data_IF_372457085799
#
_entry.id   IF_372457085799
#
_cell.length_a   1.000
_cell.length_b   1.000
_cell.length_c   1.000
_cell.angle_alpha   90.00
_cell.angle_beta   90.00
_cell.angle_gamma   90.00
#
_symmetry.space_group_name_H-M   'P 1'
#
loop_
_entity.id
_entity.type
_entity.pdbx_description
1 polymer ?
#
# COMPACT_ATOMS: atom_id res chain seq x y z
N UNK A 1 1.76 12.42 -15.13
CA UNK A 1 1.45 12.21 -14.11
C UNK A 1 -0.08 12.36 -13.97
N UNK A 2 -0.49 11.51 -12.79
CA UNK A 2 -1.95 11.68 -13.01
C UNK A 2 -2.69 12.06 -11.56
N UNK A 3 -3.40 13.23 -11.60
CA UNK A 3 -4.43 13.83 -10.45
C UNK A 3 -5.63 13.15 -10.37
N UNK A 4 -5.43 12.43 -9.59
CA UNK A 4 -6.97 12.01 -8.77
C UNK A 4 -7.25 12.51 -7.39
N UNK A 5 -8.74 13.20 -7.14
CA UNK A 5 -9.04 13.77 -5.91
C UNK A 5 -7.81 15.06 -5.60
N UNK A 6 -7.25 15.81 -5.54
CA UNK A 6 -6.25 16.65 -5.54
C UNK A 6 -4.55 15.77 -5.32
N UNK A 7 -4.56 14.62 -5.53
CA UNK A 7 -3.35 14.28 -4.99
C UNK A 7 -2.43 13.90 -6.32
N UNK A 8 -1.25 14.01 -6.63
CA UNK A 8 -0.80 13.57 -7.80
C UNK A 8 0.01 12.26 -7.56
N UNK A 9 -0.04 11.44 -9.23
CA UNK A 9 0.60 10.51 -8.84
C UNK A 9 1.63 10.13 -10.15
N UNK A 10 2.58 9.59 -10.00
CA UNK A 10 3.34 9.25 -10.98
C UNK A 10 2.65 8.38 -11.98
N UNK A 11 1.87 7.13 -11.51
CA UNK A 11 1.36 6.97 -12.59
C UNK A 11 0.04 5.70 -11.52
N UNK A 12 -0.69 4.88 -12.33
CA UNK A 12 -1.19 3.92 -11.65
C UNK A 12 -0.72 2.64 -10.71
N UNK A 13 -0.71 1.87 -10.16
CA UNK A 13 0.23 1.32 -9.35
C UNK A 13 1.20 1.71 -9.08
N UNK A 14 1.40 2.80 -8.09
CA UNK A 14 2.92 3.45 -8.27
C UNK A 14 2.93 3.78 -6.59
N UNK A 15 2.90 3.10 -5.80
CA UNK A 15 2.73 4.17 -4.46
C UNK A 15 3.72 5.22 -3.80
N UNK A 16 2.98 6.35 -3.03
CA UNK A 16 4.32 6.92 -2.75
C UNK A 16 4.22 7.50 -1.25
N UNK A 17 4.86 7.73 -0.76
CA UNK A 17 5.09 8.51 0.66
C UNK A 17 4.14 9.35 0.70
N UNK A 18 3.39 9.39 1.48
CA UNK A 18 2.48 10.76 2.30
C UNK A 18 2.81 10.97 3.81
N UNK A 19 4.10 11.65 4.00
CA UNK A 19 4.34 12.23 5.36
C UNK A 19 3.27 12.83 5.98
N UNK A 20 2.66 13.31 6.79
CA UNK A 20 2.00 13.85 7.36
C UNK A 20 0.19 13.65 7.36
N UNK A 21 0.25 12.56 6.63
CA UNK A 21 -0.81 12.20 6.70
C UNK A 21 -1.64 10.72 7.44
N UNK A 22 -2.58 11.01 7.43
CA UNK A 22 -3.09 9.77 8.06
C UNK A 22 -2.83 7.94 8.40
N UNK A 23 -2.21 8.00 7.06
CA UNK A 23 -1.50 7.16 6.12
C UNK A 23 -0.55 7.22 5.62
N UNK A 24 1.14 6.04 6.02
CA UNK A 24 2.25 6.52 5.24
C UNK A 24 2.73 6.63 4.00
N UNK A 25 1.75 6.02 3.01
CA UNK A 25 1.54 5.54 1.88
C UNK A 25 0.23 5.83 0.88
N UNK A 26 0.28 5.88 -0.34
CA UNK A 26 -1.08 6.61 -0.92
C UNK A 26 -0.77 5.97 -2.50
N UNK A 27 -1.75 4.90 -3.01
CA UNK A 27 -1.46 4.32 -4.26
C UNK A 27 -2.59 4.50 -5.32
N UNK A 28 -2.68 5.16 -6.58
CA UNK A 28 -3.78 4.92 -7.32
C UNK A 28 -3.50 3.36 -7.91
N UNK A 29 -4.49 2.30 -7.53
CA UNK A 29 -4.39 1.37 -7.65
C UNK A 29 -5.64 1.12 -8.44
N UNK A 30 -5.15 0.38 -9.78
CA UNK A 30 -6.19 0.08 -11.23
C UNK A 30 -6.15 -1.26 -11.21
N UNK A 31 -7.30 -1.76 -11.64
CA UNK A 31 -7.59 -3.31 -12.14
C UNK A 31 -8.41 -3.36 -12.85
N UNK A 32 -8.17 -3.85 -14.13
CA UNK A 32 -9.07 -3.86 -15.48
C UNK A 32 -9.69 -2.64 -15.65
N UNK A 33 -10.96 -1.80 -15.67
CA UNK A 33 -11.51 -0.70 -15.64
C UNK A 33 -11.87 0.36 -14.13
N UNK A 34 -11.43 -0.42 -13.26
CA UNK A 34 -11.47 0.25 -12.00
C UNK A 34 -9.98 0.39 -11.52
N UNK A 35 -10.36 1.77 -10.76
CA UNK A 35 -8.85 3.13 -10.40
C UNK A 35 -9.62 3.45 -8.80
N UNK A 36 -8.75 3.13 -7.87
CA UNK A 36 -9.45 3.34 -7.02
C UNK A 36 -8.14 4.15 -5.62
N UNK A 37 -8.23 4.96 -4.90
CA UNK A 37 -6.93 5.89 -4.10
C UNK A 37 -7.00 4.79 -2.57
N UNK A 38 -6.00 3.87 -2.68
CA UNK A 38 -5.81 3.43 -1.67
C UNK A 38 -4.78 3.73 -0.90
N UNK A 39 -5.21 3.92 0.40
CA UNK A 39 -3.95 4.24 1.57
C UNK A 39 -3.35 3.25 2.74
N UNK A 40 -2.15 3.42 2.79
CA UNK A 40 -1.73 2.10 3.45
C UNK A 40 -0.88 2.87 4.39
N UNK A 41 -0.38 1.36 5.28
CA UNK A 41 0.74 2.24 6.14
C UNK A 41 0.16 2.60 7.19
N UNK A 42 0.65 2.53 8.67
CA UNK A 42 0.84 2.71 10.00
C UNK A 42 1.74 3.86 10.36
N UNK A 43 1.41 5.30 10.08
CA UNK A 43 2.42 6.33 10.65
C UNK A 43 3.15 6.02 11.55
N UNK A 44 2.28 5.59 12.26
CA UNK A 44 3.10 5.44 13.94
C UNK A 44 4.25 4.24 13.82
N UNK A 45 4.05 3.71 13.08
CA UNK A 45 4.62 2.27 12.86
C UNK A 45 6.14 1.90 11.69
N UNK A 46 6.86 1.82 12.21
CA UNK A 46 8.25 1.19 11.13
C UNK A 46 8.00 0.38 10.45
N UNK A 47 8.37 -0.06 8.66
CA UNK A 47 8.24 -1.48 8.53
C UNK A 47 9.71 -2.21 8.55
N UNK A 48 9.28 -3.17 9.34
CA UNK A 48 10.63 -4.07 9.91
C UNK A 48 11.17 -5.07 8.84
N UNK A 49 10.93 -4.80 7.75
CA UNK A 49 11.11 -6.16 6.72
C UNK A 49 12.45 -6.90 6.36
N UNK A 50 13.47 -5.81 7.48
CA UNK A 50 14.62 -6.39 7.25
C UNK A 50 15.08 -7.47 8.52
N UNK A 51 13.93 -7.26 9.38
CA UNK A 51 13.87 -8.61 10.47
C UNK A 51 13.23 -9.52 10.12
N UNK A 52 13.92 -10.51 9.45
CA UNK A 52 13.02 -11.94 8.91
C UNK A 52 11.68 -12.35 9.63
N UNK A 53 12.07 -12.19 10.97
CA UNK A 53 11.05 -12.72 11.67
C UNK A 53 9.70 -12.10 12.05
N UNK A 54 9.75 -10.74 11.83
CA UNK A 54 9.15 -9.81 12.02
C UNK A 54 8.21 -10.08 10.92
N UNK A 55 9.06 -9.57 9.56
CA UNK A 55 8.67 -9.68 8.47
C UNK A 55 7.80 -11.25 8.03
N UNK A 56 8.17 -12.17 8.61
CA UNK A 56 6.92 -13.67 8.31
C UNK A 56 5.98 -13.64 9.15
N UNK A 57 5.68 -13.06 10.72
CA UNK A 57 4.65 -12.53 11.24
C UNK A 57 3.95 -12.11 10.80
N UNK A 58 4.02 -10.55 10.03
CA UNK A 58 3.37 -9.83 9.48
C UNK A 58 2.74 -10.21 8.16
N UNK A 59 3.21 -10.87 7.31
CA UNK A 59 2.74 -11.76 5.68
C UNK A 59 2.19 -12.90 6.38
N UNK A 60 2.12 -13.75 7.52
CA UNK A 60 1.32 -14.54 7.82
C UNK A 60 -0.18 -14.04 8.81
N UNK A 61 -0.06 -12.96 9.44
CA UNK A 61 -1.32 -12.13 10.25
C UNK A 61 -1.92 -11.98 8.98
N UNK A 62 -1.56 -11.67 7.76
CA UNK A 62 -2.22 -10.92 6.73
C UNK A 62 -2.56 -11.44 5.90
N UNK A 63 -2.25 -12.71 5.76
CA UNK A 63 -2.42 -13.79 4.63
C UNK A 63 -1.48 -13.08 3.09
N UNK A 64 -0.78 -12.99 3.02
CA UNK A 64 0.01 -11.83 2.12
C UNK A 64 0.16 -12.96 1.10
N UNK A 65 -0.23 -14.46 1.06
CA UNK A 65 0.37 -15.59 0.50
C UNK A 65 -1.33 -15.00 -1.05
N UNK A 66 -1.86 -14.76 -0.15
CA UNK A 66 -3.44 -14.42 -1.07
C UNK A 66 -3.73 -13.33 -0.73
N UNK A 67 -3.07 -12.09 -0.99
CA UNK A 67 -3.22 -10.56 -0.76
C UNK A 67 -4.77 -10.06 -1.73
N UNK A 68 -5.26 -10.89 -2.26
CA UNK A 68 -6.40 -10.29 -3.22
C UNK A 68 -6.50 -9.48 -3.86
N UNK A 69 -7.22 -8.51 -4.45
CA UNK A 69 -7.61 -7.63 -4.94
C UNK A 69 -6.53 -6.41 -4.97
N UNK A 70 -5.69 -5.89 -6.06
CA UNK A 70 -4.81 -4.29 -5.93
C UNK A 70 -5.78 -3.05 -5.57
N UNK A 71 -7.49 -3.01 -5.62
CA UNK A 71 -7.78 -2.15 -4.89
C UNK A 71 -8.06 -2.10 -3.33
N UNK A 72 -7.03 -3.21 -2.83
CA UNK A 72 -7.58 -3.14 -1.08
C UNK A 72 -5.70 -2.68 -0.48
N UNK A 73 -6.59 -1.97 0.63
CA UNK A 73 -5.01 -1.76 1.59
C UNK A 73 -3.95 -3.20 1.69
N UNK A 74 -5.02 -4.07 2.10
CA UNK A 74 -4.15 -5.01 2.25
C UNK A 74 -2.87 -5.78 1.43
N UNK A 75 -2.91 -5.92 0.09
CA UNK A 75 -2.29 -6.02 -1.26
C UNK A 75 -1.25 -5.03 -1.28
N UNK A 76 -1.16 -3.33 -1.05
CA UNK A 76 -0.50 -2.77 -0.95
C UNK A 76 0.40 -3.15 0.41
N UNK A 77 0.09 -3.58 1.29
CA UNK A 77 0.98 -3.19 3.08
C UNK A 77 1.41 -4.86 2.28
N UNK A 78 0.94 -5.53 2.37
CA UNK A 78 1.89 -6.81 1.84
C UNK A 78 2.99 -6.97 0.83
N UNK A 79 2.42 -5.84 0.22
CA UNK A 79 3.64 -5.42 -0.90
C UNK A 79 4.98 -4.93 -0.28
N UNK A 80 4.73 -4.06 0.54
CA UNK A 80 5.66 -2.70 1.14
C UNK A 80 6.11 -3.87 1.96
N UNK A 81 6.19 -4.65 2.71
CA UNK A 81 6.79 -5.55 3.22
C UNK A 81 7.35 -6.66 2.68
#
# INVERSE_FOLDING_TARGET
MIEYRGAKFAGYNKPKRTPGESKKFAVLAKQGDQVRLVRFGDPKMSIKKHIPERRASFRARHGCDSPGSKLSAKYWSCKAW
#
